data_IF_173052198454
#
_entry.id   IF_173052198454
#
_cell.length_a   1.000
_cell.length_b   1.000
_cell.length_c   1.000
_cell.angle_alpha   90.00
_cell.angle_beta   90.00
_cell.angle_gamma   90.00
#
_symmetry.space_group_name_H-M   'P 1'
#
loop_
_entity.id
_entity.type
_entity.pdbx_description
1 polymer ?
#
# COMPACT_ATOMS: atom_id res chain seq x y z
N UNK A 1 -25.00 46.14 1.92
CA UNK A 1 -24.47 45.59 2.61
C UNK A 1 -23.54 45.21 2.70
N UNK A 2 -21.95 45.65 3.82
CA UNK A 2 -20.70 45.66 4.19
C UNK A 2 -19.98 44.67 3.69
N UNK A 3 -19.14 45.00 2.58
CA UNK A 3 -18.63 44.20 1.84
C UNK A 3 -17.66 42.59 2.88
N UNK A 4 -17.33 43.29 4.51
CA UNK A 4 -16.86 42.67 5.53
C UNK A 4 -17.99 41.64 5.70
N UNK A 5 -19.22 41.70 5.68
CA UNK A 5 -20.09 40.56 5.83
C UNK A 5 -20.11 39.69 4.51
N UNK A 6 -20.03 39.98 3.34
CA UNK A 6 -19.56 39.43 2.38
C UNK A 6 -18.64 38.03 2.60
N UNK A 7 -17.74 38.79 2.86
CA UNK A 7 -16.13 37.97 3.10
C UNK A 7 -16.48 36.82 4.21
N UNK A 8 -17.16 37.31 5.06
CA UNK A 8 -17.30 36.39 6.51
C UNK A 8 -18.24 35.13 5.69
N UNK A 9 -19.63 35.54 5.24
CA UNK A 9 -20.49 34.46 4.62
C UNK A 9 -19.55 33.16 3.76
N UNK A 10 -18.80 34.15 3.06
CA UNK A 10 -17.62 33.00 2.17
C UNK A 10 -17.10 32.06 2.52
N UNK A 11 -16.35 32.61 3.74
CA UNK A 11 -15.68 31.59 4.85
C UNK A 11 -16.40 30.57 5.35
N UNK A 12 -17.50 31.24 5.90
CA UNK A 12 -18.25 29.87 6.31
C UNK A 12 -19.15 28.96 5.64
N UNK A 13 -19.64 29.25 4.33
CA UNK A 13 -20.08 28.28 3.32
C UNK A 13 -18.20 27.42 2.84
N UNK A 14 -17.07 27.81 2.96
CA UNK A 14 -16.09 27.02 2.54
C UNK A 14 -15.29 25.95 3.80
N UNK A 15 -16.34 26.25 4.67
CA UNK A 15 -15.97 25.64 6.33
C UNK A 15 -16.56 24.96 6.27
N UNK A 16 -18.25 25.00 5.93
CA UNK A 16 -19.76 24.22 5.95
C UNK A 16 -19.00 23.02 4.82
N UNK A 17 -18.71 23.09 3.70
CA UNK A 17 -18.31 22.47 2.54
C UNK A 17 -17.35 21.58 3.05
N UNK A 18 -16.13 21.82 3.39
CA UNK A 18 -15.14 21.13 4.17
C UNK A 18 -15.63 19.92 5.09
N UNK A 19 -16.51 20.80 5.91
CA UNK A 19 -17.15 19.85 7.49
C UNK A 19 -17.79 18.19 6.67
N UNK A 20 -18.60 18.98 5.61
CA UNK A 20 -19.62 17.64 4.62
C UNK A 20 -18.68 17.38 3.44
N UNK A 21 -17.97 17.49 3.22
CA UNK A 21 -16.97 16.58 2.51
C UNK A 21 -15.95 15.32 3.65
N UNK A 22 -15.72 15.96 4.51
CA UNK A 22 -15.54 14.97 5.96
C UNK A 22 -15.89 14.05 6.46
N UNK A 23 -17.38 14.69 6.60
CA UNK A 23 -18.36 13.38 7.34
C UNK A 23 -18.83 12.69 5.96
N UNK A 24 -18.49 12.71 4.64
CA UNK A 24 -18.38 11.90 3.73
C UNK A 24 -17.79 10.99 3.90
N UNK A 25 -16.61 11.12 3.54
CA UNK A 25 -15.30 10.53 3.96
C UNK A 25 -15.42 9.62 5.01
N UNK A 26 -15.68 10.17 5.88
CA UNK A 26 -16.07 9.01 7.32
C UNK A 26 -17.13 7.89 7.12
N UNK A 27 -18.35 8.65 7.01
CA UNK A 27 -19.46 7.28 6.18
C UNK A 27 -18.93 6.56 5.34
N UNK A 28 -18.16 6.86 4.76
CA UNK A 28 -17.62 5.67 3.61
C UNK A 28 -16.71 4.80 3.94
N UNK A 29 -15.47 5.51 4.95
CA UNK A 29 -14.82 4.59 6.20
C UNK A 29 -15.66 3.65 6.87
N UNK A 30 -16.78 4.48 7.55
CA UNK A 30 -17.52 3.22 8.18
C UNK A 30 -18.30 2.17 7.32
N UNK A 31 -19.06 2.17 6.50
CA UNK A 31 -19.79 1.60 5.38
C UNK A 31 -18.56 0.73 4.43
N UNK A 32 -17.17 0.64 4.92
CA UNK A 32 -15.95 -0.44 3.97
C UNK A 32 -16.30 -1.93 4.83
N UNK A 33 -16.33 -2.32 3.82
CA UNK A 33 -16.67 -4.04 4.20
C UNK A 33 -15.11 -4.27 5.03
N UNK A 34 -15.32 -5.07 6.17
CA UNK A 34 -14.11 -5.50 6.61
C UNK A 34 -14.51 -6.90 7.13
N UNK A 35 -13.16 -8.20 7.27
CA UNK A 35 -12.86 -9.39 7.63
C UNK A 35 -12.21 -8.97 8.68
N UNK A 36 -12.42 -10.75 9.25
CA UNK A 36 -12.15 -10.88 10.53
C UNK A 36 -10.80 -10.80 10.62
N UNK A 37 -9.97 -10.52 11.76
CA UNK A 37 -8.65 -10.83 11.85
C UNK A 37 -8.07 -12.27 11.84
N UNK A 38 -9.08 -13.24 12.33
CA UNK A 38 -8.25 -14.29 12.37
C UNK A 38 -8.58 -15.16 10.78
N UNK A 39 -9.25 -14.63 9.99
CA UNK A 39 -9.66 -14.99 8.57
C UNK A 39 -7.92 -14.25 7.91
N UNK A 40 -8.00 -12.98 7.87
CA UNK A 40 -6.91 -12.58 7.26
C UNK A 40 -5.54 -12.78 7.61
N UNK A 41 -5.41 -13.28 8.56
CA UNK A 41 -4.62 -13.62 9.27
C UNK A 41 -4.24 -15.10 8.98
N UNK A 42 -5.21 -15.98 8.72
CA UNK A 42 -5.31 -17.67 7.72
C UNK A 42 -4.92 -17.13 6.43
N UNK A 43 -5.62 -16.75 5.89
CA UNK A 43 -5.01 -16.01 4.07
C UNK A 43 -3.67 -15.97 4.32
N UNK A 44 -3.07 -14.94 4.94
CA UNK A 44 -1.52 -14.11 4.68
C UNK A 44 -0.66 -15.71 5.52
N UNK A 45 -1.13 -16.48 5.95
CA UNK A 45 -0.34 -17.73 6.52
C UNK A 45 -0.13 -18.70 5.19
N UNK A 46 -1.61 -18.63 5.04
CA UNK A 46 -1.44 -20.03 3.56
C UNK A 46 -0.88 -19.20 2.31
N UNK A 47 -1.30 -17.71 1.87
CA UNK A 47 -0.38 -17.45 1.12
C UNK A 47 1.36 -17.75 0.84
N UNK A 48 2.07 -17.24 2.13
CA UNK A 48 3.50 -17.76 2.36
C UNK A 48 3.98 -18.51 2.57
N UNK A 49 2.98 -19.81 2.12
CA UNK A 49 2.96 -21.31 2.63
C UNK A 49 2.96 -21.87 1.33
N UNK A 50 2.16 -21.09 0.52
CA UNK A 50 1.91 -21.70 -1.05
C UNK A 50 3.11 -20.66 -2.06
N UNK A 51 3.00 -19.69 -1.76
CA UNK A 51 4.46 -19.27 -2.10
C UNK A 51 5.60 -19.63 -2.49
N UNK A 52 6.69 -19.55 -3.16
CA UNK A 52 7.70 -20.22 -3.22
C UNK A 52 8.43 -18.51 -2.90
N UNK A 53 9.78 -18.53 -1.86
CA UNK A 53 10.44 -16.99 -1.87
C UNK A 53 11.79 -17.67 -2.07
N UNK A 54 12.70 -17.04 -2.97
CA UNK A 54 14.30 -17.47 -3.05
C UNK A 54 15.10 -16.86 -2.18
N UNK A 55 14.65 -15.72 -1.54
CA UNK A 55 15.44 -14.93 -0.33
C UNK A 55 15.53 -15.80 1.13
N UNK A 56 14.25 -16.89 1.22
CA UNK A 56 14.47 -17.77 2.24
C UNK A 56 14.43 -19.12 2.35
N UNK A 57 16.01 -19.28 1.92
CA UNK A 57 16.25 -20.65 1.83
C UNK A 57 16.34 -22.06 2.62
N UNK A 58 15.93 -21.35 4.03
CA UNK A 58 16.16 -22.12 4.97
C UNK A 58 14.34 -23.17 4.87
N UNK A 59 13.46 -22.56 4.25
CA UNK A 59 12.45 -23.23 4.36
C UNK A 59 12.07 -23.75 2.82
N UNK A 60 12.68 -22.91 1.85
CA UNK A 60 12.47 -23.39 0.40
C UNK A 60 13.21 -24.08 0.00
N UNK A 61 14.94 -24.20 0.37
CA UNK A 61 15.66 -24.98 0.05
C UNK A 61 16.56 -23.72 -1.26
N UNK A 62 17.97 -24.04 -1.37
CA UNK A 62 18.73 -23.16 -2.15
C UNK A 62 17.86 -23.27 -3.91
N UNK A 63 18.04 -21.50 -4.23
CA UNK A 63 17.72 -21.79 -5.53
C UNK A 63 18.60 -20.97 -5.74
N UNK A 64 18.62 -21.34 -7.55
CA UNK A 64 20.08 -20.70 -8.66
C UNK A 64 19.50 -19.47 -8.47
N UNK A 65 20.55 -18.64 -8.36
CA UNK A 65 20.62 -17.39 -8.33
C UNK A 65 21.21 -17.13 -9.66
N UNK A 66 20.09 -16.70 -10.80
CA UNK A 66 19.81 -15.90 -12.04
C UNK A 66 21.08 -14.69 -12.38
N UNK A 67 21.57 -14.26 -10.68
CA UNK A 67 22.18 -13.17 -11.17
C UNK A 67 23.69 -13.66 -10.74
N UNK A 68 24.07 -14.76 -10.43
CA UNK A 68 25.39 -15.04 -9.91
C UNK A 68 26.43 -14.87 -11.18
N UNK A 69 27.25 -13.96 -10.93
CA UNK A 69 28.65 -14.10 -12.03
C UNK A 69 28.65 -15.81 -12.29
N UNK A 70 28.70 -15.45 -13.37
CA UNK A 70 28.78 -16.80 -14.52
C UNK A 70 30.52 -17.63 -13.65
N UNK A 71 30.36 -18.61 -13.38
CA UNK A 71 31.86 -19.27 -12.42
C UNK A 71 32.94 -19.10 -13.55
N UNK A 72 32.89 -19.22 -15.12
CA UNK A 72 34.38 -18.64 -15.86
C UNK A 72 33.81 -17.29 -16.07
N UNK A 73 35.32 -16.43 -15.82
CA UNK A 73 35.35 -15.51 -15.85
C UNK A 73 35.44 -14.96 -17.15
N UNK A 74 35.01 -13.67 -17.13
CA UNK A 74 34.90 -12.70 -18.32
C UNK A 74 36.28 -12.99 -19.34
N UNK A 75 35.88 -13.40 -20.24
CA UNK A 75 36.76 -13.59 -21.20
C UNK A 75 37.14 -11.98 -22.30
N UNK A 76 37.35 -11.33 -21.80
CA UNK A 76 36.82 -9.84 -22.56
C UNK A 76 38.53 -8.92 -22.31
N UNK A 77 38.89 -9.50 -23.41
CA UNK A 77 40.07 -9.06 -23.83
C UNK A 77 40.04 -7.27 -24.25
N UNK A 78 40.52 -6.09 -23.25
CA UNK A 78 40.66 -5.17 -23.40
C UNK A 78 41.68 -5.32 -24.32
N UNK A 79 41.18 -4.31 -25.71
CA UNK A 79 41.84 -4.01 -26.82
C UNK A 79 42.31 -2.40 -26.70
#
# INVERSE_FOLDING_TARGET
MSVHTQRQGAMFEMKFRRIQEHVQRLQDDLGRPRVKISEASANLIQYCKATRDPLVPSIWGQIEDPYAPPEKGCECILA
#
